data_IF_047795146590
#
_entry.id   IF_047795146590
#
_cell.length_a   1.000
_cell.length_b   1.000
_cell.length_c   1.000
_cell.angle_alpha   90.00
_cell.angle_beta   90.00
_cell.angle_gamma   90.00
#
_symmetry.space_group_name_H-M   'P 1'
#
loop_
_entity.id
_entity.type
_entity.pdbx_description
1 polymer ?
#
# COMPACT_ATOMS: atom_id res chain seq x y z
N UNK A 1 16.74 -15.74 12.86
CA UNK A 1 18.08 -14.84 13.33
C UNK A 1 19.10 -16.38 13.33
N UNK A 2 19.20 -16.98 14.13
CA UNK A 2 20.08 -18.05 13.92
C UNK A 2 20.56 -18.73 12.59
N UNK A 3 19.81 -18.43 11.34
CA UNK A 3 20.07 -18.94 10.26
C UNK A 3 19.83 -18.61 8.75
N UNK A 4 19.28 -17.34 9.20
CA UNK A 4 18.98 -16.31 7.69
C UNK A 4 17.72 -16.41 7.41
N UNK A 5 17.47 -17.47 7.89
CA UNK A 5 15.94 -18.01 6.78
C UNK A 5 14.96 -17.00 7.08
N UNK A 6 14.09 -16.74 6.07
CA UNK A 6 13.19 -15.51 5.67
C UNK A 6 11.81 -16.58 6.51
N UNK A 7 10.90 -15.77 6.61
CA UNK A 7 9.64 -15.64 7.38
C UNK A 7 8.18 -15.81 6.48
N UNK A 8 8.06 -16.66 6.08
CA UNK A 8 7.15 -16.22 4.73
C UNK A 8 5.40 -16.46 4.89
N UNK A 9 4.91 -15.43 5.50
CA UNK A 9 3.08 -16.04 5.75
C UNK A 9 2.38 -15.11 4.49
N UNK A 10 1.11 -15.77 5.41
CA UNK A 10 -0.33 -14.83 4.44
C UNK A 10 -1.01 -14.50 5.55
N UNK A 11 -2.46 -14.43 4.93
CA UNK A 11 -3.55 -13.03 5.83
C UNK A 11 -4.72 -14.14 5.14
N UNK A 12 -6.03 -13.51 5.14
CA UNK A 12 -7.32 -13.55 4.50
C UNK A 12 -7.54 -13.12 3.33
N UNK A 13 -6.53 -11.36 3.07
CA UNK A 13 -6.77 -11.11 2.09
C UNK A 13 -5.54 -11.77 1.26
N UNK A 14 -5.71 -11.56 -0.36
CA UNK A 14 -4.83 -12.29 -1.25
C UNK A 14 -3.00 -11.28 -0.92
N UNK A 15 -2.96 -11.79 0.14
CA UNK A 15 -1.26 -11.24 0.18
C UNK A 15 0.00 -11.79 0.72
N UNK A 16 1.04 -11.80 0.12
CA UNK A 16 2.30 -12.66 0.68
C UNK A 16 2.82 -11.61 1.56
N UNK A 17 3.85 -11.60 2.47
CA UNK A 17 4.86 -11.18 3.54
C UNK A 17 6.02 -12.14 4.21
N UNK A 18 6.55 -10.94 3.53
CA UNK A 18 8.19 -11.67 3.83
C UNK A 18 8.74 -10.97 5.13
N UNK A 19 9.07 -11.37 6.34
CA UNK A 19 9.28 -10.60 7.42
C UNK A 19 10.30 -11.14 7.72
N UNK A 20 11.33 -10.92 7.79
CA UNK A 20 13.07 -10.46 8.53
C UNK A 20 14.06 -9.35 9.11
N UNK A 21 14.86 -10.14 9.89
CA UNK A 21 15.60 -9.35 10.87
C UNK A 21 16.45 -8.70 9.84
N UNK A 22 16.33 -6.98 10.15
CA UNK A 22 17.49 -6.11 9.55
C UNK A 22 18.76 -6.50 9.65
N UNK A 23 19.23 -7.13 11.09
CA UNK A 23 20.66 -7.26 10.95
C UNK A 23 21.28 -8.61 10.40
N UNK A 24 20.22 -9.15 9.86
CA UNK A 24 20.34 -10.59 9.62
C UNK A 24 20.49 -10.67 8.27
N UNK A 25 19.31 -10.23 7.91
CA UNK A 25 18.83 -9.96 5.85
C UNK A 25 18.56 -8.25 5.83
N UNK A 26 20.03 -7.83 5.02
CA UNK A 26 19.65 -6.02 4.90
C UNK A 26 18.26 -5.95 4.06
N UNK A 27 18.14 -4.62 4.30
CA UNK A 27 16.74 -4.18 3.72
C UNK A 27 16.72 -4.01 2.24
N UNK A 28 17.97 -3.76 1.66
CA UNK A 28 17.85 -3.94 0.45
C UNK A 28 17.25 -5.51 -0.21
N UNK A 29 18.22 -6.08 0.39
CA UNK A 29 18.47 -7.69 0.05
C UNK A 29 16.67 -8.39 0.47
N UNK A 30 16.04 -8.21 1.45
CA UNK A 30 14.85 -7.80 1.95
C UNK A 30 13.55 -7.10 0.31
N UNK A 31 13.81 -6.36 0.05
CA UNK A 31 13.44 -5.58 -0.93
C UNK A 31 13.23 -6.31 -2.08
N UNK A 32 14.85 -6.41 -2.47
CA UNK A 32 14.96 -7.44 -3.85
C UNK A 32 14.25 -8.81 -3.74
N UNK A 33 13.98 -9.69 -2.45
CA UNK A 33 13.89 -10.71 -2.58
C UNK A 33 12.21 -10.56 -2.54
N UNK A 34 11.22 -10.05 -2.07
CA UNK A 34 10.10 -9.03 -2.40
C UNK A 34 9.63 -9.13 -4.07
N UNK A 35 10.71 -8.01 -4.78
CA UNK A 35 10.63 -8.08 -6.27
C UNK A 35 10.68 -9.42 -7.25
N UNK A 36 11.44 -10.30 -6.60
CA UNK A 36 11.75 -11.77 -7.06
C UNK A 36 10.72 -12.28 -6.80
N UNK A 37 9.90 -12.05 -5.74
CA UNK A 37 8.31 -12.73 -5.13
C UNK A 37 7.08 -12.32 -6.09
N UNK A 38 7.24 -11.06 -6.22
CA UNK A 38 6.36 -10.03 -6.88
C UNK A 38 6.19 -11.08 -8.48
N UNK A 39 7.45 -10.77 -8.52
CA UNK A 39 7.55 -11.21 -10.32
C UNK A 39 7.01 -13.04 -10.09
N UNK A 40 7.62 -13.52 -9.14
CA UNK A 40 7.14 -15.19 -9.67
C UNK A 40 5.33 -15.07 -9.18
N UNK A 41 5.12 -14.46 -8.67
CA UNK A 41 3.42 -14.07 -8.25
C UNK A 41 2.64 -13.65 -9.41
N UNK A 42 3.10 -12.97 -10.05
CA UNK A 42 2.19 -13.14 -11.20
C UNK A 42 1.67 -14.14 -12.35
N UNK A 43 2.08 -15.13 -12.42
CA UNK A 43 1.59 -16.73 -12.94
C UNK A 43 0.18 -16.11 -12.15
N UNK A 44 -1.05 -16.97 -13.04
CA UNK A 44 -2.22 -17.11 -12.88
C UNK A 44 -2.21 -18.02 -11.59
N UNK A 45 -1.75 -19.13 -11.63
CA UNK A 45 -2.06 -20.24 -10.80
C UNK A 45 -1.45 -19.61 -9.39
N UNK A 46 -0.80 -18.49 -8.84
CA UNK A 46 0.26 -18.06 -7.80
C UNK A 46 -0.28 -16.39 -8.09
N UNK A 47 -1.25 -16.13 -8.51
CA UNK A 47 -1.64 -14.62 -8.48
C UNK A 47 -2.08 -13.71 -7.57
N UNK A 48 -0.94 -13.50 -6.57
CA UNK A 48 -1.15 -12.69 -5.13
C UNK A 48 -1.72 -11.19 -5.61
N UNK A 49 -2.68 -10.42 -4.64
CA UNK A 49 -2.86 -9.08 -5.22
C UNK A 49 -1.50 -8.16 -4.29
N UNK A 50 -0.88 -8.35 -3.36
CA UNK A 50 0.08 -7.53 -2.56
C UNK A 50 1.14 -8.55 -2.00
N UNK A 51 2.69 -8.78 -2.39
CA UNK A 51 3.80 -8.64 -1.15
C UNK A 51 4.12 -7.37 -0.30
N UNK A 52 4.30 -7.50 0.68
CA UNK A 52 4.42 -7.16 1.85
C UNK A 52 5.98 -7.54 2.24
N UNK A 53 7.02 -6.22 2.46
CA UNK A 53 8.21 -6.42 2.90
C UNK A 53 7.38 -6.24 4.89
N UNK A 54 8.46 -7.12 5.18
CA UNK A 54 7.90 -6.74 6.55
C UNK A 54 9.65 -6.71 7.78
N UNK A 55 10.16 -5.74 7.51
CA UNK A 55 11.34 -5.96 8.30
C UNK A 55 11.15 -5.99 9.91
N UNK A 56 11.51 -6.23 10.96
CA UNK A 56 11.68 -5.98 11.99
C UNK A 56 13.03 -6.28 12.55
N UNK A 57 13.60 -5.73 13.95
CA UNK A 57 14.36 -5.48 15.06
C UNK A 57 14.05 -5.80 16.41
N UNK A 58 15.25 -5.96 17.20
CA UNK A 58 15.11 -6.72 18.91
C UNK A 58 15.07 -7.90 18.87
N UNK A 59 14.85 -8.43 20.05
CA UNK A 59 15.51 -9.73 20.54
C UNK A 59 14.59 -11.03 20.60
N UNK A 60 14.50 -11.84 21.64
CA UNK A 60 13.18 -12.97 21.87
C UNK A 60 12.75 -12.29 22.81
N UNK A 61 11.39 -12.64 22.22
CA UNK A 61 10.81 -11.59 23.60
C UNK A 61 9.99 -10.45 23.45
N UNK A 62 11.26 -9.51 22.63
CA UNK A 62 11.00 -8.14 22.34
C UNK A 62 11.21 -7.45 21.03
N UNK A 63 10.61 -8.54 20.17
CA UNK A 63 10.46 -7.96 18.75
C UNK A 63 9.75 -7.18 18.40
N UNK A 64 10.01 -5.88 17.50
CA UNK A 64 9.36 -4.98 17.05
C UNK A 64 9.45 -4.56 15.35
N UNK A 65 8.39 -4.52 14.75
CA UNK A 65 8.26 -4.19 13.38
C UNK A 65 8.82 -2.72 13.06
N UNK A 66 9.34 -2.81 12.27
CA UNK A 66 10.20 -1.26 11.72
C UNK A 66 9.35 -0.38 10.64
N UNK A 67 9.36 1.23 10.68
CA UNK A 67 8.56 1.52 9.81
C UNK A 67 9.07 1.43 8.43
N UNK A 68 10.43 0.72 8.09
CA UNK A 68 10.66 0.27 6.81
C UNK A 68 9.82 -0.73 5.64
N UNK A 69 8.81 -0.71 5.90
CA UNK A 69 7.56 -1.42 5.45
C UNK A 69 7.21 -1.14 4.22
N UNK A 70 7.59 -1.69 2.97
CA UNK A 70 7.73 -1.61 2.11
C UNK A 70 6.31 -2.62 0.70
N UNK A 71 5.56 -1.98 0.52
CA UNK A 71 4.10 -2.87 -0.33
C UNK A 71 4.23 -2.63 -1.86
N UNK A 72 4.83 -4.17 -2.55
CA UNK A 72 4.43 -4.23 -3.79
C UNK A 72 3.14 -4.95 -4.24
N UNK A 73 2.05 -3.58 -4.81
CA UNK A 73 0.63 -4.09 -4.92
C UNK A 73 0.74 -4.36 -6.93
N UNK A 74 -0.45 -5.68 -7.40
CA UNK A 74 -0.39 -5.62 -8.55
C UNK A 74 -1.17 -4.37 -8.78
N UNK A 75 -0.71 -3.87 -10.22
CA UNK A 75 -1.83 -2.71 -10.59
C UNK A 75 -2.83 -3.43 -11.57
N UNK A 76 -3.63 -2.36 -11.59
CA UNK A 76 -5.36 -2.73 -12.04
C UNK A 76 -4.34 -3.29 -13.87
N UNK A 77 -5.11 -4.25 -14.35
CA UNK A 77 -4.73 -4.79 -15.63
C UNK A 77 -4.81 -3.99 -17.07
N UNK A 78 -5.74 -3.05 -16.61
CA UNK A 78 -6.41 -2.31 -17.63
C UNK A 78 -6.42 -0.66 -16.99
N UNK A 79 -7.04 0.24 -17.48
CA UNK A 79 -7.47 1.60 -17.68
C UNK A 79 -8.29 1.32 -16.86
N UNK A 80 -9.00 2.29 -15.76
CA UNK A 80 -9.71 2.69 -14.59
C UNK A 80 -10.44 3.87 -15.44
N UNK A 81 -11.98 3.97 -14.98
CA UNK A 81 -12.60 5.51 -14.78
C UNK A 81 -11.78 6.73 -13.84
N UNK A 82 -10.70 6.15 -13.00
CA UNK A 82 -10.31 6.84 -12.33
C UNK A 82 -8.83 7.78 -13.22
N UNK A 83 -8.34 6.65 -14.05
CA UNK A 83 -7.45 6.85 -15.28
C UNK A 83 -8.13 8.19 -16.22
N UNK A 84 -9.53 8.11 -16.46
CA UNK A 84 -9.71 8.90 -17.23
C UNK A 84 -10.18 9.83 -16.65
N UNK A 85 -11.13 9.96 -15.57
CA UNK A 85 -11.25 11.22 -15.01
C UNK A 85 -10.02 12.12 -14.31
N UNK A 86 -8.94 11.33 -14.38
CA UNK A 86 -7.90 12.32 -14.23
C UNK A 86 -7.19 12.93 -15.96
N UNK A 87 -7.02 12.25 -16.82
CA UNK A 87 -6.51 12.48 -17.97
C UNK A 87 -7.50 13.45 -18.33
N UNK A 88 -9.10 13.70 -17.97
CA UNK A 88 -9.64 15.04 -18.33
C UNK A 88 -9.48 16.50 -17.16
N UNK A 89 -9.03 15.89 -16.28
CA UNK A 89 -8.48 17.31 -15.53
C UNK A 89 -9.19 17.29 -14.29
N UNK A 90 -9.99 16.35 -14.33
CA UNK A 90 -11.42 16.00 -12.74
C UNK A 90 -10.40 15.91 -11.77
N UNK A 91 -10.66 16.35 -10.56
CA UNK A 91 -10.42 15.85 -8.94
C UNK A 91 -10.52 14.47 -9.01
N UNK A 92 -9.98 13.50 -8.46
CA UNK A 92 -9.80 12.21 -8.01
C UNK A 92 -9.43 12.25 -7.09
N UNK A 93 -10.19 11.90 -5.43
CA UNK A 93 -10.12 12.20 -3.96
C UNK A 93 -10.07 10.55 -3.64
N UNK A 94 -9.12 10.25 -3.24
CA UNK A 94 -9.07 8.84 -2.65
C UNK A 94 -9.08 8.98 -0.97
N UNK A 95 -10.14 8.48 -0.45
CA UNK A 95 -9.83 8.46 1.06
C UNK A 95 -9.48 7.16 1.56
N UNK A 96 -8.59 6.72 2.57
CA UNK A 96 -8.53 5.21 2.63
C UNK A 96 -8.16 4.31 2.13
N UNK A 97 -8.37 3.21 1.98
CA UNK A 97 -8.09 1.62 1.49
C UNK A 97 -8.23 1.95 0.00
N UNK A 98 -8.58 2.61 -0.40
CA UNK A 98 -9.38 3.03 -1.79
C UNK A 98 -7.93 3.27 -2.88
N UNK A 99 -6.70 3.88 -2.21
CA UNK A 99 -5.90 4.33 -2.81
C UNK A 99 -5.38 3.36 -3.10
N UNK A 100 -5.20 2.69 -1.72
CA UNK A 100 -3.93 1.47 -1.60
C UNK A 100 -4.44 0.49 -2.65
N UNK A 101 -6.01 0.15 -3.36
CA UNK A 101 -6.48 -0.94 -4.32
C UNK A 101 -6.13 -0.34 -5.71
N UNK A 102 -5.98 0.94 -5.96
CA UNK A 102 -6.10 1.99 -6.62
C UNK A 102 -4.67 2.58 -7.49
N UNK A 103 -3.73 1.82 -6.93
CA UNK A 103 -2.24 2.54 -6.95
C UNK A 103 -1.32 3.24 -8.35
N UNK A 104 -2.11 3.31 -9.56
CA UNK A 104 -2.28 3.38 -10.53
C UNK A 104 -3.06 5.52 -10.78
N UNK A 105 -3.21 5.51 -10.00
CA UNK A 105 -3.87 7.39 -10.00
C UNK A 105 -2.74 8.13 -9.71
N UNK A 106 -2.51 8.98 -9.42
CA UNK A 106 -1.84 10.38 -8.86
C UNK A 106 -3.35 11.21 -7.94
N UNK A 107 -3.67 10.46 -6.99
CA UNK A 107 -4.58 11.32 -6.36
C UNK A 107 -3.96 12.66 -5.62
N UNK A 108 -4.86 13.59 -5.80
CA UNK A 108 -4.34 14.86 -5.36
C UNK A 108 -4.01 15.33 -4.01
N UNK A 109 -4.80 13.71 -3.18
CA UNK A 109 -4.71 14.29 -1.81
C UNK A 109 -4.94 12.37 -1.23
N UNK A 110 -4.15 11.93 -0.50
CA UNK A 110 -4.40 10.97 0.35
C UNK A 110 -4.29 11.19 1.43
N UNK A 111 -5.16 10.06 2.38
CA UNK A 111 -5.40 10.14 3.78
C UNK A 111 -5.59 9.04 4.51
N UNK A 112 -4.85 8.48 5.13
CA UNK A 112 -4.99 6.98 5.91
C UNK A 112 -5.54 7.40 7.58
N UNK A 113 -6.47 7.08 8.08
CA UNK A 113 -6.40 6.79 9.50
C UNK A 113 -7.74 6.26 9.95
N UNK A 114 -8.02 6.08 11.06
CA UNK A 114 -9.47 5.33 11.92
C UNK A 114 -10.65 5.60 11.34
N UNK A 115 -11.97 4.57 12.03
CA UNK A 115 -13.05 4.83 10.90
C UNK A 115 -13.79 5.85 11.29
N UNK A 116 -13.45 6.47 12.44
CA UNK A 116 -14.46 7.98 13.13
C UNK A 116 -14.12 9.05 12.60
N UNK A 117 -12.68 9.47 12.21
CA UNK A 117 -12.11 10.88 11.21
C UNK A 117 -12.32 11.02 9.59
N UNK A 118 -13.32 9.19 9.47
CA UNK A 118 -13.56 8.76 7.82
C UNK A 118 -14.14 10.39 7.37
N UNK A 119 -15.27 10.03 8.72
CA UNK A 119 -17.11 10.77 7.53
C UNK A 119 -16.65 12.53 8.23
N UNK A 120 -15.71 12.40 9.14
CA UNK A 120 -14.99 14.08 9.05
C UNK A 120 -14.58 14.53 7.85
N UNK A 121 -13.46 13.86 7.73
CA UNK A 121 -12.69 14.28 6.25
C UNK A 121 -13.59 14.12 4.88
N UNK A 122 -14.49 13.28 4.95
CA UNK A 122 -15.62 13.29 4.34
C UNK A 122 -16.50 14.40 3.71
N UNK A 123 -17.08 14.65 4.90
CA UNK A 123 -17.55 15.94 5.20
C UNK A 123 -16.33 16.84 4.38
N UNK A 124 -15.20 17.52 5.29
CA UNK A 124 -14.71 18.11 4.95
C UNK A 124 -13.96 18.41 3.67
N UNK A 125 -13.76 17.42 2.59
CA UNK A 125 -13.29 17.57 1.78
C UNK A 125 -14.68 17.71 0.53
N UNK A 126 -15.94 17.51 0.82
CA UNK A 126 -17.28 17.99 0.37
C UNK A 126 -17.41 19.72 0.66
N UNK A 127 -16.89 20.39 1.96
CA UNK A 127 -17.42 21.55 2.03
C UNK A 127 -15.91 22.18 1.73
N UNK A 128 -15.07 21.72 1.47
CA UNK A 128 -13.53 22.27 0.43
C UNK A 128 -13.78 22.48 -0.90
N UNK A 129 -14.55 21.75 -1.22
CA UNK A 129 -15.12 22.05 -2.82
C UNK A 129 -16.17 22.85 -2.92
N UNK A 130 -17.43 22.68 -2.08
CA UNK A 130 -18.11 23.46 -2.08
C UNK A 130 -17.92 25.11 -2.08
N UNK A 131 -16.82 25.60 -1.00
CA UNK A 131 -16.11 27.26 -0.84
C UNK A 131 -15.05 27.32 -2.17
N UNK A 132 -14.47 26.43 -2.37
CA UNK A 132 -13.67 26.51 -3.90
C UNK A 132 -14.57 27.21 -4.77
N UNK A 133 -15.53 26.36 -4.96
CA UNK A 133 -16.15 26.90 -6.19
C UNK A 133 -17.05 28.47 -5.68
N UNK A 134 -17.28 28.57 -4.23
CA UNK A 134 -18.00 29.89 -3.78
C UNK A 134 -16.91 31.40 -4.11
N UNK A 135 -15.80 31.10 -4.02
CA UNK A 135 -14.62 31.49 -3.98
C UNK A 135 -13.99 31.86 -5.52
N UNK A 136 -14.54 31.27 -6.79
CA UNK A 136 -14.32 31.68 -7.98
C UNK A 136 -15.15 32.50 -8.38
N UNK A 137 -15.89 33.45 -8.24
CA UNK A 137 -16.52 34.77 -8.36
C UNK A 137 -16.61 35.80 -7.43
#
# INVERSE_FOLDING_TARGET
MKTGDLIVYTSADSVLQIAAHEEVVPLDELYRICEIARELTLDEKYMVGRIIARPFVGEPGAFVRTPNRHDYALKPFDRTVMNELKDDGLDVIAIGKKFLIFMTARVSHHLLEQNQTWMEWTSWSIHLKQTLQDSAF
#
